data_IF_492429573001
#
_entry.id   IF_492429573001
#
_cell.length_a   1.000
_cell.length_b   1.000
_cell.length_c   1.000
_cell.angle_alpha   90.00
_cell.angle_beta   90.00
_cell.angle_gamma   90.00
#
_symmetry.space_group_name_H-M   'P 1'
#
loop_
_entity.id
_entity.type
_entity.pdbx_description
1 polymer ?
#
# COMPACT_ATOMS: atom_id res chain seq x y z
N UNK A 1 25.07 63.31 -26.93
CA UNK A 1 24.94 64.08 -26.65
C UNK A 1 23.33 64.76 -26.55
N UNK A 2 22.74 65.71 -25.57
CA UNK A 2 21.48 65.89 -24.99
C UNK A 2 20.63 64.40 -24.48
N UNK A 3 20.35 64.53 -23.23
CA UNK A 3 19.56 64.54 -22.31
C UNK A 3 18.18 64.96 -22.30
N UNK A 4 17.26 63.76 -21.36
CA UNK A 4 16.48 64.26 -20.43
C UNK A 4 15.94 63.62 -19.44
N UNK A 5 16.83 63.65 -17.97
CA UNK A 5 16.29 64.42 -16.87
C UNK A 5 15.16 63.93 -16.67
N UNK A 6 14.81 63.13 -15.62
CA UNK A 6 13.61 63.44 -14.17
C UNK A 6 14.63 62.65 -12.76
N UNK A 7 13.71 62.98 -12.36
CA UNK A 7 14.09 63.28 -10.48
C UNK A 7 13.89 62.19 -9.68
N UNK A 8 14.69 62.10 -8.16
CA UNK A 8 14.98 61.71 -7.09
C UNK A 8 13.52 61.44 -6.84
N UNK A 9 13.36 60.36 -6.16
CA UNK A 9 12.67 60.41 -4.46
C UNK A 9 13.60 59.14 -4.20
N UNK A 10 13.67 59.08 -2.89
CA UNK A 10 14.08 57.95 -1.82
C UNK A 10 12.93 57.75 -1.35
N UNK A 11 13.36 56.43 -1.18
CA UNK A 11 12.18 55.67 0.34
C UNK A 11 12.89 54.11 0.12
N UNK A 12 13.01 54.07 1.34
CA UNK A 12 13.96 53.07 2.07
C UNK A 12 12.73 52.40 2.52
N UNK A 13 12.19 50.97 2.32
CA UNK A 13 11.61 49.98 2.85
C UNK A 13 11.36 48.81 3.14
N UNK A 14 12.13 48.85 4.45
CA UNK A 14 12.27 47.68 5.23
C UNK A 14 10.80 47.43 5.37
N UNK A 15 10.13 46.42 5.05
CA UNK A 15 9.29 45.98 5.35
C UNK A 15 9.64 44.24 5.90
N UNK A 16 9.43 43.71 7.22
CA UNK A 16 9.44 42.56 7.71
C UNK A 16 8.11 41.63 7.54
N UNK A 17 8.35 40.70 6.55
CA UNK A 17 7.46 39.66 6.40
C UNK A 17 8.24 38.44 7.04
N UNK A 18 8.44 38.46 8.68
CA UNK A 18 7.98 37.10 9.42
C UNK A 18 6.89 37.03 9.68
N UNK A 19 6.81 35.25 9.46
CA UNK A 19 5.45 35.12 10.10
C UNK A 19 4.58 34.56 9.90
N UNK A 20 4.20 34.10 8.69
CA UNK A 20 2.76 33.69 8.00
C UNK A 20 2.73 32.61 6.69
N UNK A 21 3.88 31.99 6.73
CA UNK A 21 4.13 30.63 6.46
C UNK A 21 4.57 29.35 6.82
N UNK A 22 3.82 28.79 8.51
CA UNK A 22 4.39 27.93 9.18
C UNK A 22 3.51 27.33 9.83
N UNK A 23 2.11 27.40 8.90
CA UNK A 23 0.90 26.30 8.84
C UNK A 23 0.85 25.24 7.47
N UNK A 24 1.09 25.98 6.45
CA UNK A 24 0.51 25.02 5.15
C UNK A 24 2.06 23.79 4.73
N UNK A 25 2.71 23.89 5.55
CA UNK A 25 3.58 22.71 5.57
C UNK A 25 3.52 21.61 6.41
N UNK A 26 2.59 22.05 7.91
CA UNK A 26 2.42 20.45 8.90
C UNK A 26 1.38 19.50 8.18
N UNK A 27 0.57 19.73 6.86
CA UNK A 27 -0.84 19.08 6.66
C UNK A 27 -0.20 18.02 5.28
N UNK A 28 0.26 18.59 4.53
CA UNK A 28 1.17 17.96 3.97
C UNK A 28 2.05 16.94 4.22
N UNK A 29 2.43 16.98 5.24
CA UNK A 29 3.76 15.85 5.74
C UNK A 29 3.21 14.30 6.75
N UNK A 30 1.54 14.79 7.04
CA UNK A 30 1.04 13.78 7.02
C UNK A 30 0.27 12.77 5.80
N UNK A 31 1.27 13.08 4.98
CA UNK A 31 1.13 12.29 3.62
C UNK A 31 1.02 11.18 4.23
N UNK A 32 -0.01 9.72 3.67
CA UNK A 32 0.07 8.51 4.28
C UNK A 32 1.00 7.78 4.69
N UNK A 33 0.81 7.66 6.11
CA UNK A 33 2.34 6.75 6.40
C UNK A 33 1.82 5.15 5.66
N UNK A 34 2.43 4.91 5.49
CA UNK A 34 2.18 3.39 4.52
C UNK A 34 1.44 2.22 5.51
N UNK A 35 0.34 1.94 4.73
CA UNK A 35 -0.52 0.97 5.68
C UNK A 35 0.33 -0.08 6.69
N UNK A 36 1.93 -0.51 5.93
CA UNK A 36 2.66 -1.04 6.89
C UNK A 36 2.71 -0.87 8.96
N UNK A 37 3.33 0.64 8.26
CA UNK A 37 3.25 1.84 9.83
C UNK A 37 2.04 2.34 10.36
N UNK A 38 0.83 1.91 9.82
CA UNK A 38 -0.24 1.60 10.46
C UNK A 38 -0.80 0.71 11.10
N UNK A 39 -0.74 -0.34 10.61
CA UNK A 39 -0.62 -2.13 11.24
C UNK A 39 0.24 -1.88 12.34
N UNK A 40 1.35 -1.83 12.06
CA UNK A 40 2.72 -1.76 13.03
C UNK A 40 2.08 -0.97 14.32
N UNK A 41 2.06 0.12 14.60
CA UNK A 41 1.27 0.91 15.43
C UNK A 41 -0.14 0.85 15.46
N UNK A 42 -1.07 -0.08 15.03
CA UNK A 42 -2.13 -1.03 15.91
C UNK A 42 -1.98 -1.99 16.45
N UNK A 43 -0.70 -2.68 16.14
CA UNK A 43 -0.32 -4.16 16.97
C UNK A 43 0.34 -3.45 18.52
N UNK A 44 1.32 -2.60 18.31
CA UNK A 44 1.91 -1.46 18.98
C UNK A 44 0.91 -1.05 20.23
N UNK A 45 -0.07 -0.28 19.75
CA UNK A 45 -1.32 -0.03 20.99
C UNK A 45 -1.63 -0.70 21.62
N UNK A 46 -2.40 -1.96 20.91
CA UNK A 46 -3.01 -2.96 21.38
C UNK A 46 -2.52 -3.51 22.57
N UNK A 47 -0.43 -3.59 22.17
CA UNK A 47 0.20 -4.19 23.14
C UNK A 47 0.27 -3.18 24.52
N UNK A 48 0.76 -2.49 24.39
CA UNK A 48 0.08 -1.06 25.20
C UNK A 48 -0.96 -0.85 26.21
N UNK A 49 -2.17 -1.84 25.73
CA UNK A 49 -3.16 -1.89 26.14
C UNK A 49 -3.99 -0.50 25.73
N UNK A 50 -3.92 0.13 24.77
CA UNK A 50 -4.14 1.36 24.60
C UNK A 50 -5.21 1.21 23.29
N UNK A 51 -6.62 0.39 23.98
CA UNK A 51 -7.70 -0.17 22.48
C UNK A 51 -7.86 0.69 21.99
N UNK A 52 -8.38 2.29 22.30
CA UNK A 52 -8.78 3.08 21.19
C UNK A 52 -8.03 3.64 20.65
N UNK A 53 -6.71 3.37 20.83
CA UNK A 53 -5.78 4.18 19.98
C UNK A 53 -5.46 2.93 19.04
N UNK A 54 -5.55 1.60 19.28
CA UNK A 54 -5.16 0.78 18.38
C UNK A 54 -6.62 0.47 17.29
N UNK A 55 -7.78 0.09 17.80
CA UNK A 55 -8.99 0.61 16.99
C UNK A 55 -9.11 1.66 16.06
N UNK A 56 -8.65 2.94 16.26
CA UNK A 56 -8.42 3.89 15.26
C UNK A 56 -7.01 3.38 13.89
N UNK A 57 -5.64 3.15 14.60
CA UNK A 57 -4.90 2.74 13.37
C UNK A 57 -5.53 1.66 12.31
N UNK A 58 -6.83 0.57 13.31
CA UNK A 58 -6.97 -0.45 12.15
C UNK A 58 -8.17 0.43 11.52
N UNK A 59 -8.79 1.20 11.73
CA UNK A 59 -9.51 1.79 10.56
C UNK A 59 -9.17 2.72 9.99
N UNK A 60 -7.73 3.23 10.19
CA UNK A 60 -7.62 4.28 9.14
C UNK A 60 -6.15 3.13 8.06
N UNK A 61 -6.09 1.71 8.40
CA UNK A 61 -6.20 0.29 7.98
C UNK A 61 -6.98 0.29 6.39
N UNK A 62 -8.21 0.13 7.62
CA UNK A 62 -9.61 -0.41 6.92
C UNK A 62 -10.17 0.61 5.70
N UNK A 63 -9.58 1.99 5.47
CA UNK A 63 -10.40 3.04 4.80
C UNK A 63 -8.93 2.84 3.47
N UNK A 64 -8.01 2.72 3.98
CA UNK A 64 -7.20 2.37 2.84
C UNK A 64 -6.99 1.39 1.87
N UNK A 65 -7.53 -0.08 2.48
CA UNK A 65 -8.45 -1.17 1.52
C UNK A 65 -9.26 -0.27 1.06
N UNK A 66 -10.27 -0.11 1.56
CA UNK A 66 -11.61 0.08 0.86
C UNK A 66 -11.46 1.90 -0.51
N UNK A 67 -10.45 2.78 -0.42
CA UNK A 67 -9.93 3.54 -1.34
C UNK A 67 -9.12 2.98 -2.23
N UNK A 68 -8.73 1.50 -2.02
CA UNK A 68 -8.35 0.66 -3.19
C UNK A 68 -9.08 -0.12 -3.72
N UNK A 69 -10.17 -0.77 -3.12
CA UNK A 69 -11.36 -1.06 -3.66
C UNK A 69 -11.75 -0.11 -4.67
N UNK A 70 -11.92 1.16 -4.43
CA UNK A 70 -12.76 1.94 -5.54
C UNK A 70 -12.06 2.10 -6.52
N UNK A 71 -10.40 1.94 -6.83
CA UNK A 71 -9.99 2.15 -7.90
C UNK A 71 -10.10 0.37 -8.77
N UNK A 72 -10.15 -0.17 -8.08
CA UNK A 72 -10.23 -1.65 -8.48
C UNK A 72 -11.06 -2.11 -9.37
N UNK A 73 -10.34 -3.20 -10.60
CA UNK A 73 -11.77 -4.09 -11.10
C UNK A 73 -12.76 -4.90 -10.21
N UNK A 74 -13.72 -5.15 -10.54
CA UNK A 74 -14.59 -5.78 -10.01
C UNK A 74 -14.61 -7.46 -8.83
N UNK A 75 -13.17 -7.94 -9.56
CA UNK A 75 -12.29 -8.87 -8.95
C UNK A 75 -11.35 -8.78 -7.89
N UNK A 76 -11.08 -7.78 -7.71
CA UNK A 76 -9.99 -7.05 -7.02
C UNK A 76 -11.05 -6.14 -6.04
N UNK A 77 -12.11 -5.30 -6.30
CA UNK A 77 -12.69 -4.83 -5.42
C UNK A 77 -13.65 -5.67 -4.45
N UNK A 78 -14.19 -6.96 -4.92
CA UNK A 78 -14.96 -7.94 -3.94
C UNK A 78 -13.86 -8.40 -2.88
N UNK A 79 -12.82 -8.57 -2.92
CA UNK A 79 -11.51 -9.32 -1.96
C UNK A 79 -10.84 -8.00 -0.94
N UNK A 80 -11.17 -6.81 -1.70
CA UNK A 80 -11.09 -5.71 -0.85
C UNK A 80 -11.90 -4.93 -0.19
N UNK A 81 -13.24 -5.29 -0.56
CA UNK A 81 -14.42 -4.69 0.30
C UNK A 81 -14.53 -5.72 1.48
N UNK A 82 -14.40 -7.26 1.20
CA UNK A 82 -14.22 -8.08 1.97
C UNK A 82 -12.94 -7.86 3.75
N UNK A 83 -12.15 -7.36 2.74
CA UNK A 83 -11.18 -7.27 3.92
C UNK A 83 -11.15 -6.00 4.61
N UNK A 84 -11.79 -5.07 3.58
CA UNK A 84 -12.06 -3.40 4.32
C UNK A 84 -13.21 -3.85 5.70
N UNK A 85 -13.64 -4.73 5.19
CA UNK A 85 -15.33 -5.06 6.37
C UNK A 85 -14.61 -5.69 7.70
N UNK A 86 -13.67 -6.40 7.45
CA UNK A 86 -13.15 -7.70 8.56
C UNK A 86 -12.31 -6.24 9.49
N UNK A 87 -11.68 -5.60 8.80
CA UNK A 87 -10.45 -4.75 9.71
C UNK A 87 -11.76 -3.29 10.21
N UNK A 88 -12.49 -2.89 9.87
CA UNK A 88 -13.44 -2.55 10.00
C UNK A 88 -13.96 -3.27 11.99
N UNK A 89 -14.76 -4.60 11.35
CA UNK A 89 -15.35 -5.57 12.46
C UNK A 89 -13.82 -5.59 13.26
N UNK A 90 -12.85 -5.83 13.11
CA UNK A 90 -12.06 -6.03 14.12
C UNK A 90 -11.74 -4.71 15.40
N UNK A 91 -11.49 -3.22 14.35
CA UNK A 91 -11.66 -1.96 15.04
C UNK A 91 -12.56 -2.00 16.18
N UNK A 92 -13.98 -2.36 15.62
CA UNK A 92 -14.80 -2.51 16.92
C UNK A 92 -14.68 -3.11 17.98
N UNK A 93 -14.16 -4.64 17.40
CA UNK A 93 -13.98 -5.49 18.60
C UNK A 93 -12.68 -5.31 19.36
N UNK A 94 -11.67 -4.56 18.91
CA UNK A 94 -10.39 -4.15 19.90
C UNK A 94 -10.91 -3.26 20.47
N UNK A 95 -12.08 -1.81 20.04
CA UNK A 95 -12.13 -1.20 21.30
C UNK A 95 -12.98 -1.63 21.89
N UNK A 96 -13.97 -2.57 21.96
CA UNK A 96 -14.40 -2.92 23.26
C UNK A 96 -13.79 -4.58 23.91
N UNK A 97 -12.75 -4.13 23.54
CA UNK A 97 -11.76 -5.21 24.53
C UNK A 97 -12.34 -6.91 24.39
N UNK A 98 -12.73 -7.01 23.14
CA UNK A 98 -13.35 -8.29 22.84
C UNK A 98 -12.34 -9.53 22.21
N UNK A 99 -11.54 -8.58 21.57
CA UNK A 99 -9.97 -9.23 20.77
C UNK A 99 -9.39 -10.03 21.91
N UNK A 100 -9.07 -11.57 21.95
CA UNK A 100 -8.73 -12.42 22.86
C UNK A 100 -7.82 -12.75 22.77
N UNK A 101 -7.04 -12.33 21.51
CA UNK A 101 -4.92 -12.19 21.16
C UNK A 101 -4.42 -11.31 20.16
N UNK A 102 -3.29 -11.43 20.10
CA UNK A 102 -2.87 -10.16 19.44
C UNK A 102 -2.85 -10.81 17.69
N UNK A 103 -2.48 -12.40 17.93
CA UNK A 103 -2.99 -13.17 16.54
C UNK A 103 -4.03 -12.79 15.57
N UNK A 104 -5.15 -12.68 16.23
CA UNK A 104 -6.47 -12.18 15.71
C UNK A 104 -6.03 -11.10 14.61
N UNK A 105 -5.60 -10.31 15.43
CA UNK A 105 -5.20 -8.83 14.70
C UNK A 105 -3.93 -9.17 13.34
N UNK A 106 -2.87 -9.96 13.50
CA UNK A 106 -2.36 -10.28 12.51
C UNK A 106 -2.54 -11.02 11.26
N UNK A 107 -4.01 -11.96 11.86
CA UNK A 107 -4.28 -12.56 10.84
C UNK A 107 -5.49 -11.91 10.20
N UNK A 108 -5.80 -10.88 10.49
CA UNK A 108 -6.80 -9.72 9.69
C UNK A 108 -6.04 -8.70 8.68
N UNK A 109 -4.90 -8.13 9.09
CA UNK A 109 -3.60 -7.88 8.87
C UNK A 109 -3.03 -8.79 7.53
N UNK A 110 -2.67 -10.03 7.51
CA UNK A 110 -2.06 -10.71 7.07
C UNK A 110 -3.28 -10.76 4.99
N UNK A 111 -4.68 -11.16 6.32
CA UNK A 111 -5.77 -11.32 4.69
C UNK A 111 -5.68 -9.65 3.73
N UNK A 112 -5.52 -8.51 4.39
CA UNK A 112 -5.69 -7.68 4.14
C UNK A 112 -4.54 -6.90 2.57
N UNK A 113 -3.22 -7.70 3.45
CA UNK A 113 -2.58 -7.62 2.77
C UNK A 113 -2.54 -8.68 1.34
N UNK A 114 -2.70 -9.97 1.88
CA UNK A 114 -3.61 -11.16 0.77
C UNK A 114 -4.45 -10.08 -0.32
N UNK A 115 -5.34 -9.33 0.05
CA UNK A 115 -6.72 -8.94 -0.98
C UNK A 115 -5.46 -7.77 -1.86
N UNK A 116 -4.95 -7.08 -1.43
CA UNK A 116 -3.84 -5.91 -2.19
C UNK A 116 -2.95 -6.74 -3.18
N UNK A 117 -2.38 -7.72 -2.24
CA UNK A 117 -1.65 -8.47 -3.14
C UNK A 117 -2.21 -9.12 -4.69
N UNK A 118 -3.53 -9.16 -4.46
CA UNK A 118 -4.38 -9.85 -5.44
C UNK A 118 -4.42 -8.97 -6.66
N UNK A 119 -5.09 -7.78 -5.83
CA UNK A 119 -5.70 -6.39 -6.68
C UNK A 119 -4.31 -6.31 -7.67
N UNK A 120 -3.23 -5.72 -6.81
CA UNK A 120 -1.66 -5.47 -7.22
C UNK A 120 -1.48 -6.31 -8.63
N UNK A 121 -2.04 -8.08 -8.45
CA UNK A 121 -1.63 -8.49 -9.65
C UNK A 121 -2.84 -8.55 -10.74
N UNK A 122 -3.69 -8.22 -10.42
CA UNK A 122 -4.89 -7.98 -11.78
C UNK A 122 -4.56 -6.85 -12.26
N UNK A 123 -4.25 -5.25 -11.24
CA UNK A 123 -3.34 -4.39 -12.30
C UNK A 123 -2.45 -4.77 -13.17
N UNK A 124 -1.35 -5.57 -12.28
CA UNK A 124 -0.66 -6.01 -13.51
C UNK A 124 -0.80 -6.56 -14.73
N UNK A 125 -1.71 -7.63 -14.49
CA UNK A 125 -1.76 -8.41 -16.21
C UNK A 125 -2.80 -7.28 -16.74
N UNK A 126 -3.15 -6.69 -16.44
CA UNK A 126 -4.51 -5.87 -17.28
C UNK A 126 -3.38 -4.68 -17.92
N UNK A 127 -2.47 -4.13 -16.91
CA UNK A 127 -1.62 -2.97 -17.69
C UNK A 127 -0.83 -3.81 -19.24
N UNK A 128 0.00 -5.06 -18.39
CA UNK A 128 0.30 -5.96 -19.70
C UNK A 128 -0.57 -5.90 -20.80
N UNK A 129 -1.88 -6.28 -20.44
CA UNK A 129 -2.56 -6.57 -21.75
C UNK A 129 -2.89 -5.53 -23.24
N UNK A 130 -2.58 -4.01 -22.37
CA UNK A 130 -2.79 -2.68 -22.66
C UNK A 130 -1.36 -2.23 -23.21
N UNK A 131 -0.61 -2.91 -23.02
CA UNK A 131 1.04 -2.92 -23.69
C UNK A 131 1.13 -1.77 -22.80
N UNK A 132 0.99 -1.59 -21.63
CA UNK A 132 1.57 -0.54 -20.26
C UNK A 132 2.52 -1.13 -19.98
N UNK A 133 3.77 -1.68 -20.17
CA UNK A 133 5.15 -2.50 -19.16
C UNK A 133 5.32 -1.68 -18.29
N UNK A 134 5.87 -0.62 -18.06
CA UNK A 134 6.03 0.36 -17.12
C UNK A 134 4.76 -0.14 -16.00
N UNK A 135 4.11 0.13 -15.87
CA UNK A 135 2.77 0.24 -15.12
C UNK A 135 2.35 -1.32 -14.74
N UNK A 136 2.72 -2.58 -15.23
CA UNK A 136 2.57 -3.80 -15.39
C UNK A 136 3.92 -4.01 -14.24
N UNK A 137 4.81 -3.55 -14.37
CA UNK A 137 5.98 -4.07 -13.72
C UNK A 137 6.05 -3.07 -12.50
N UNK A 138 5.38 -2.25 -12.16
CA UNK A 138 4.84 -1.10 -10.99
C UNK A 138 3.83 -1.96 -10.04
N UNK A 139 3.31 -2.31 -10.35
CA UNK A 139 1.47 -3.08 -9.95
C UNK A 139 2.07 -4.84 -9.68
N UNK A 140 3.15 -5.16 -10.45
CA UNK A 140 3.81 -6.53 -9.98
C UNK A 140 4.42 -6.48 -9.03
N UNK A 141 5.68 -5.68 -8.51
CA UNK A 141 6.22 -5.26 -7.87
C UNK A 141 5.75 -5.17 -5.80
N UNK A 142 4.65 -4.35 -6.88
CA UNK A 142 3.44 -3.99 -5.60
C UNK A 142 2.91 -5.50 -4.63
N UNK A 143 2.63 -5.97 -5.71
CA UNK A 143 2.23 -7.29 -5.56
C UNK A 143 3.21 -8.17 -4.64
N UNK A 144 4.11 -8.51 -5.29
CA UNK A 144 5.28 -9.31 -4.36
C UNK A 144 5.32 -8.91 -2.85
N UNK A 145 5.87 -7.32 -3.17
CA UNK A 145 5.87 -6.52 -1.69
C UNK A 145 4.36 -7.06 -0.85
N UNK A 146 2.97 -6.93 -1.24
CA UNK A 146 1.86 -7.07 -0.44
C UNK A 146 2.16 -8.71 0.13
N UNK A 147 2.52 -9.59 -0.72
CA UNK A 147 2.79 -11.08 -1.01
C UNK A 147 3.87 -11.09 0.10
N UNK A 148 5.16 -10.52 0.12
CA UNK A 148 5.80 -10.70 1.48
C UNK A 148 5.46 -9.96 3.39
N UNK A 149 4.92 -9.21 2.71
CA UNK A 149 3.97 -8.81 4.18
C UNK A 149 3.11 -9.60 4.63
N UNK A 150 2.25 -10.02 3.67
CA UNK A 150 1.34 -11.00 4.44
C UNK A 150 1.77 -12.34 4.69
N UNK A 151 2.75 -12.83 4.44
CA UNK A 151 3.63 -13.61 4.87
C UNK A 151 3.95 -13.29 6.62
N UNK A 152 4.91 -12.41 6.62
CA UNK A 152 4.98 -11.47 7.70
C UNK A 152 4.15 -11.55 9.14
N UNK A 153 3.30 -11.13 9.15
CA UNK A 153 1.95 -10.66 9.59
C UNK A 153 1.11 -11.74 9.94
N UNK A 154 1.36 -13.18 9.13
CA UNK A 154 0.72 -14.41 9.01
C UNK A 154 1.88 -15.43 10.04
N UNK A 155 2.58 -14.92 10.41
CA UNK A 155 3.72 -15.58 11.34
C UNK A 155 4.41 -16.88 10.30
N UNK A 156 4.44 -16.82 9.04
CA UNK A 156 4.54 -17.86 8.56
C UNK A 156 5.83 -17.51 7.81
N UNK A 157 6.74 -18.69 7.33
CA UNK A 157 7.95 -18.53 6.52
C UNK A 157 7.53 -18.58 5.23
N UNK A 158 8.58 -17.75 4.25
CA UNK A 158 8.41 -18.15 2.86
C UNK A 158 8.84 -19.28 2.61
N UNK A 159 8.20 -20.13 1.93
CA UNK A 159 8.45 -21.78 1.31
C UNK A 159 9.85 -21.03 0.41
N UNK A 160 10.68 -21.99 0.02
CA UNK A 160 11.81 -21.71 -0.95
C UNK A 160 11.23 -22.36 -2.51
N UNK A 161 10.21 -22.52 -2.63
CA UNK A 161 9.60 -22.69 -3.49
C UNK A 161 8.84 -20.90 -3.84
N UNK A 162 7.89 -20.40 -3.07
CA UNK A 162 7.25 -19.55 -2.99
C UNK A 162 8.33 -18.36 -3.33
N UNK A 163 9.33 -18.32 -2.53
CA UNK A 163 10.18 -17.06 -2.46
C UNK A 163 11.35 -17.29 -3.82
N UNK A 164 11.58 -18.28 -4.77
CA UNK A 164 12.06 -18.16 -6.09
C UNK A 164 10.41 -18.03 -6.95
N UNK A 165 9.92 -18.31 -6.98
CA UNK A 165 8.64 -17.17 -8.04
C UNK A 165 8.79 -15.91 -7.36
N UNK A 166 8.71 -15.33 -6.54
CA UNK A 166 8.51 -13.92 -5.55
C UNK A 166 10.08 -13.47 -6.67
N UNK A 167 11.08 -14.27 -6.20
CA UNK A 167 12.27 -13.34 -6.77
C UNK A 167 12.38 -13.45 -8.43
N UNK A 168 11.63 -14.63 -9.16
CA UNK A 168 11.50 -14.23 -10.53
C UNK A 168 10.50 -13.59 -11.35
N UNK A 169 9.75 -12.87 -9.64
CA UNK A 169 8.59 -12.00 -10.46
C UNK A 169 9.23 -10.61 -10.25
N UNK A 170 10.32 -10.70 -9.32
CA UNK A 170 10.94 -9.60 -9.17
C UNK A 170 11.55 -8.91 -10.26
N UNK A 171 12.14 -9.78 -11.02
CA UNK A 171 13.18 -9.90 -12.10
C UNK A 171 12.24 -9.33 -13.41
N UNK A 172 10.94 -9.91 -13.39
CA UNK A 172 10.42 -9.31 -14.48
C UNK A 172 9.93 -7.77 -14.37
N UNK A 173 8.98 -7.58 -13.26
CA UNK A 173 9.00 -6.77 -12.73
C UNK A 173 9.98 -5.36 -13.23
N UNK A 174 11.05 -5.43 -12.38
CA UNK A 174 12.37 -4.52 -13.45
C UNK A 174 12.50 -5.15 -14.69
N UNK A 175 12.22 -6.11 -15.51
CA UNK A 175 12.66 -6.13 -16.67
C UNK A 175 11.53 -4.91 -17.94
N UNK A 176 10.35 -5.09 -17.04
CA UNK A 176 9.14 -4.30 -17.63
C UNK A 176 9.49 -3.13 -16.76
N UNK A 177 9.65 -2.56 -15.93
CA UNK A 177 9.93 -1.02 -15.70
C UNK A 177 11.09 -0.66 -16.80
N UNK A 178 12.08 -1.39 -16.88
CA UNK A 178 13.52 -0.91 -17.61
C UNK A 178 12.79 -0.84 -19.39
N UNK A 179 11.35 -1.54 -19.46
CA UNK A 179 11.06 -1.57 -20.82
C UNK A 179 11.73 -2.21 -21.89
N UNK A 180 12.47 -3.81 -21.40
CA UNK A 180 13.33 -4.49 -21.67
C UNK A 180 12.42 -5.25 -22.68
N UNK A 181 12.94 -5.96 -23.73
CA UNK A 181 12.75 -7.10 -24.66
C UNK A 181 12.42 -8.44 -24.23
N UNK A 182 11.37 -8.57 -23.85
CA UNK A 182 10.78 -10.07 -23.60
C UNK A 182 9.80 -10.86 -24.37
N UNK A 183 9.50 -11.86 -24.42
CA UNK A 183 8.88 -12.69 -25.11
C UNK A 183 7.44 -12.48 -24.35
N UNK A 184 6.56 -12.26 -25.25
CA UNK A 184 5.24 -12.58 -24.56
C UNK A 184 4.88 -13.58 -23.60
N UNK A 185 5.02 -15.06 -23.93
CA UNK A 185 4.80 -15.96 -23.04
C UNK A 185 5.84 -16.01 -22.01
N UNK A 186 6.80 -15.58 -22.00
CA UNK A 186 7.60 -14.80 -20.59
C UNK A 186 6.85 -14.56 -19.65
N UNK A 187 6.19 -13.05 -20.07
CA UNK A 187 5.87 -12.24 -18.86
C UNK A 187 4.92 -12.70 -18.71
N UNK A 188 3.87 -13.91 -19.90
CA UNK A 188 2.36 -14.56 -19.28
C UNK A 188 2.88 -15.24 -18.14
N UNK A 189 3.66 -16.50 -18.21
CA UNK A 189 4.21 -17.39 -17.33
C UNK A 189 4.64 -16.79 -16.13
N UNK A 190 5.31 -15.61 -16.28
CA UNK A 190 6.13 -14.96 -15.16
C UNK A 190 4.75 -14.30 -14.14
N UNK A 191 3.76 -13.68 -14.92
CA UNK A 191 2.47 -13.31 -14.22
C UNK A 191 1.55 -14.12 -13.49
N UNK A 192 1.47 -15.37 -14.49
CA UNK A 192 0.60 -16.32 -13.70
C UNK A 192 0.88 -17.20 -12.45
N UNK A 193 2.79 -17.37 -12.68
CA UNK A 193 2.85 -18.30 -11.46
C UNK A 193 2.89 -17.40 -10.39
N UNK A 194 2.87 -15.72 -10.53
CA UNK A 194 3.20 -15.16 -9.27
C UNK A 194 1.37 -14.55 -8.56
N UNK A 195 0.75 -15.08 -9.85
CA UNK A 195 -0.78 -15.16 -9.51
C UNK A 195 -1.06 -16.17 -8.71
N UNK A 196 -0.68 -16.97 -9.18
CA UNK A 196 -0.66 -18.81 -8.08
C UNK A 196 -0.64 -18.55 -7.08
N UNK A 197 0.75 -17.90 -6.43
CA UNK A 197 1.42 -17.73 -5.53
C UNK A 197 0.62 -17.08 -4.41
N UNK A 198 -0.03 -16.00 -4.61
CA UNK A 198 -1.21 -14.90 -4.21
C UNK A 198 -2.32 -16.26 -4.17
N UNK A 199 -2.35 -16.66 -4.68
CA UNK A 199 -3.83 -17.43 -4.24
C UNK A 199 -3.47 -18.45 -3.61
N UNK A 200 -2.92 -19.34 -3.58
CA UNK A 200 -2.39 -20.18 -2.75
C UNK A 200 -2.04 -19.69 -1.35
N UNK A 201 -1.02 -18.26 -1.37
CA UNK A 201 -1.28 -17.67 0.08
C UNK A 201 -2.57 -17.63 0.65
N UNK A 202 -3.64 -16.79 -0.09
CA UNK A 202 -4.87 -16.38 0.21
C UNK A 202 -5.58 -17.52 1.01
N UNK A 203 -5.51 -18.54 0.20
CA UNK A 203 -6.26 -19.68 0.36
C UNK A 203 -5.98 -20.44 1.80
N UNK A 204 -4.71 -20.27 2.26
CA UNK A 204 -4.44 -20.89 3.58
C UNK A 204 -4.19 -20.29 4.74
N UNK A 205 -4.47 -18.73 4.27
CA UNK A 205 -4.64 -17.78 5.30
C UNK A 205 -6.37 -17.16 5.22
N UNK A 206 -6.99 -18.01 4.99
CA UNK A 206 -8.30 -17.99 5.16
C UNK A 206 -8.86 -18.09 6.53
N UNK A 207 -10.27 -17.45 7.11
CA UNK A 207 -10.96 -17.65 8.16
C UNK A 207 -11.45 -19.40 8.03
N UNK A 208 -11.26 -20.11 9.00
CA UNK A 208 -12.05 -21.07 9.46
C UNK A 208 -13.25 -21.33 9.78
#
# INVERSE_FOLDING_TARGET
MHRHKFYFVVTVFTLIVAGIFAWTLLAAAESQSSIEQTFQKAKQKYLDKNMNSAAQQIQKGASFVKTQAEKASDKGKEKLDASAKELEKLADDVKKGTVTSVRKIEDAFARAYAALAFDSHIKSTQSWAKNQKEKAGDALDSANKYLEHGFTWAGQKIEKGTKEVIRKSDELSQTLKKKGSLLAEEVGKGLKNAGDEIEKFGKNISPN
#
